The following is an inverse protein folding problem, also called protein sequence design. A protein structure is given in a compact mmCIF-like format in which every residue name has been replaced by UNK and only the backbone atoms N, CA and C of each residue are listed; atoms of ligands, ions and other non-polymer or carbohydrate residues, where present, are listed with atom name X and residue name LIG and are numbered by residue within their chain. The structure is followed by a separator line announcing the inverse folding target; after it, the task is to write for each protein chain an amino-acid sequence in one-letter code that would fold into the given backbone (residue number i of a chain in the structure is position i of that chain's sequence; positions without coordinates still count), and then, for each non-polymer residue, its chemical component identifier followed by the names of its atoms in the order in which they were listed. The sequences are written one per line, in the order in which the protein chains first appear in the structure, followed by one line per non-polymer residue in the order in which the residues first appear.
data_IF_069848521032
#
_entry.id   IF_069848521032
#
_cell.length_a   1.000
_cell.length_b   1.000
_cell.length_c   1.000
_cell.angle_alpha   90.00
_cell.angle_beta   90.00
_cell.angle_gamma   90.00
#
_symmetry.space_group_name_H-M   'P 1'
#
loop_
_entity.id
_entity.type
_entity.pdbx_description
1 polymer ?
#
# COMPACT_ATOMS: atom_id res chain seq x y z
N UNK A 1 -19.31 -11.12 -10.78
CA UNK A 1 -18.26 -11.36 -9.91
C UNK A 1 -19.10 -11.81 -8.76
N UNK A 2 -20.41 -11.54 -8.19
CA UNK A 2 -21.09 -12.33 -7.45
C UNK A 2 -21.33 -13.54 -7.74
N UNK A 3 -21.83 -14.49 -9.21
CA UNK A 3 -21.87 -15.73 -8.89
C UNK A 3 -20.24 -16.26 -9.21
N UNK A 4 -19.19 -15.82 -9.34
CA UNK A 4 -18.13 -16.27 -9.02
C UNK A 4 -18.08 -16.94 -7.72
N UNK A 5 -17.85 -15.82 -6.67
CA UNK A 5 -18.04 -15.93 -5.52
C UNK A 5 -18.86 -16.67 -4.55
N UNK A 6 -19.69 -16.97 -5.29
CA UNK A 6 -21.13 -17.83 -4.79
C UNK A 6 -20.37 -19.90 -5.47
N UNK A 7 -19.93 -19.56 -6.31
CA UNK A 7 -19.36 -20.71 -6.94
C UNK A 7 -18.29 -21.60 -6.03
N UNK A 8 -17.01 -20.43 -5.41
CA UNK A 8 -16.46 -20.94 -4.81
C UNK A 8 -16.76 -20.94 -3.64
N UNK A 9 -17.29 -20.47 -3.32
CA UNK A 9 -18.01 -20.84 -1.70
C UNK A 9 -18.69 -21.91 -1.64
N UNK A 10 -19.67 -22.45 -2.59
CA UNK A 10 -20.48 -23.96 -2.65
C UNK A 10 -19.68 -24.75 -2.69
N UNK A 11 -18.39 -24.72 -3.68
CA UNK A 11 -17.49 -26.07 -3.79
C UNK A 11 -16.63 -25.63 -2.07
N UNK A 12 -16.16 -24.80 -1.43
CA UNK A 12 -15.68 -24.43 -0.16
C UNK A 12 -16.85 -25.44 0.84
N UNK A 13 -17.86 -25.12 0.49
CA UNK A 13 -18.70 -26.01 1.96
C UNK A 13 -18.73 -27.07 1.70
N UNK A 14 -18.79 -28.06 0.06
CA UNK A 14 -18.73 -29.17 -0.34
C UNK A 14 -17.22 -30.16 0.07
N UNK A 15 -16.51 -29.12 -0.15
CA UNK A 15 -14.73 -30.28 0.71
C UNK A 15 -14.50 -28.85 1.62
N UNK A 16 -14.61 -28.49 3.08
CA UNK A 16 -13.91 -27.28 3.72
C UNK A 16 -12.45 -27.52 3.95
N UNK A 17 -11.83 -26.87 3.29
CA UNK A 17 -10.39 -26.63 3.98
C UNK A 17 -9.86 -25.46 4.42
N UNK A 18 -9.40 -25.16 5.36
CA UNK A 18 -8.97 -23.77 5.91
C UNK A 18 -9.83 -22.97 6.32
N UNK A 19 -9.31 -21.83 5.59
CA UNK A 19 -10.55 -20.24 5.69
C UNK A 19 -10.56 -19.94 4.25
N UNK A 20 -12.58 -19.97 3.96
CA UNK A 20 -12.67 -19.24 3.18
C UNK A 20 -12.25 -18.20 2.64
N UNK A 21 -11.26 -17.54 1.72
CA UNK A 21 -11.59 -16.10 1.10
C UNK A 21 -10.83 -16.06 -0.40
N UNK A 22 -11.29 -15.13 -1.18
CA UNK A 22 -10.73 -15.25 -2.47
C UNK A 22 -10.53 -13.95 -3.08
N UNK A 23 -9.78 -13.70 -4.51
CA UNK A 23 -9.24 -12.39 -4.63
C UNK A 23 -10.60 -11.89 -5.42
N UNK A 24 -11.49 -13.02 -5.41
CA UNK A 24 -12.71 -12.43 -6.39
C UNK A 24 -13.82 -11.94 -5.14
N UNK A 25 -13.80 -12.51 -3.66
CA UNK A 25 -14.56 -11.86 -2.77
C UNK A 25 -14.45 -10.51 -2.13
N UNK A 26 -12.80 -10.64 -2.36
CA UNK A 26 -12.18 -9.05 -1.57
C UNK A 26 -12.43 -8.00 -2.59
N UNK A 27 -12.80 -8.07 -4.18
CA UNK A 27 -12.89 -7.37 -5.03
C UNK A 27 -14.57 -7.25 -4.73
N UNK A 28 -15.43 -8.02 -4.74
CA UNK A 28 -16.71 -7.38 -4.41
C UNK A 28 -17.05 -6.84 -3.07
N UNK A 29 -16.43 -7.10 -1.82
CA UNK A 29 -16.45 -6.41 -0.84
C UNK A 29 -16.58 -5.01 -1.17
N UNK A 30 -14.91 -4.45 -1.38
CA UNK A 30 -14.29 -3.54 -2.20
C UNK A 30 -14.92 -2.88 -3.10
N UNK A 31 -16.05 -3.24 -4.04
CA UNK A 31 -16.81 -2.49 -5.23
C UNK A 31 -18.04 -2.24 -4.29
N UNK A 32 -18.53 -3.16 -3.09
CA UNK A 32 -19.85 -2.85 -2.65
C UNK A 32 -19.61 -1.90 -1.77
N UNK A 33 -18.21 -1.67 -0.91
CA UNK A 33 -17.99 -0.71 -0.01
C UNK A 33 -17.81 0.53 -0.16
N UNK A 34 -17.21 0.90 -1.52
CA UNK A 34 -17.31 2.03 -2.25
C UNK A 34 -18.40 2.61 -2.70
N UNK A 35 -19.36 2.05 -3.06
CA UNK A 35 -20.99 2.49 -3.43
C UNK A 35 -20.38 2.55 -4.98
N UNK A 36 -20.13 1.81 -5.89
CA UNK A 36 -19.88 1.42 -7.25
C UNK A 36 -18.81 3.07 -7.56
N UNK A 37 -18.27 3.89 -6.80
CA UNK A 37 -17.20 4.70 -7.74
C UNK A 37 -15.89 4.57 -7.07
N UNK A 38 -15.65 3.33 -7.05
CA UNK A 38 -14.29 2.45 -7.62
C UNK A 38 -13.99 2.56 -8.81
N UNK A 39 -12.41 2.38 -9.46
CA UNK A 39 -12.21 1.90 -10.13
C UNK A 39 -11.85 0.38 -10.43
N UNK A 40 -12.54 -0.52 -10.89
CA UNK A 40 -13.07 -2.26 -11.02
C UNK A 40 -11.35 -2.69 -11.16
N UNK A 41 -10.66 -2.07 -12.12
CA UNK A 41 -9.10 -2.85 -12.50
C UNK A 41 -8.67 -2.24 -11.62
N UNK A 42 -8.39 -0.97 -10.74
CA UNK A 42 -7.63 -1.03 -9.31
C UNK A 42 -8.00 -2.02 -8.09
N UNK A 43 -9.24 -2.23 -8.44
CA UNK A 43 -9.67 -3.39 -6.79
C UNK A 43 -9.28 -4.47 -7.36
N UNK A 44 -9.32 -4.87 -8.95
CA UNK A 44 -9.52 -6.32 -8.98
C UNK A 44 -7.52 -6.67 -9.05
N UNK A 45 -6.88 -5.27 -9.31
CA UNK A 45 -5.48 -5.61 -9.40
C UNK A 45 -4.71 -6.04 -7.48
N UNK A 46 -5.40 -4.56 -6.85
CA UNK A 46 -5.29 -5.11 -5.56
C UNK A 46 -5.79 -5.97 -4.73
N UNK A 47 -7.05 -6.96 -5.28
CA UNK A 47 -7.21 -8.06 -4.62
C UNK A 47 -6.26 -8.99 -4.84
N UNK A 48 -5.89 -9.31 -6.37
CA UNK A 48 -5.16 -10.50 -7.09
C UNK A 48 -3.52 -10.39 -6.54
N UNK A 49 -3.09 -9.26 -5.92
CA UNK A 49 -2.09 -9.07 -5.81
C UNK A 49 -1.05 -8.53 -3.96
N UNK A 50 -2.50 -8.97 -3.49
CA UNK A 50 -2.40 -8.76 -1.81
C UNK A 50 -1.85 -9.84 -1.28
N UNK A 51 -2.03 -10.71 -1.54
CA UNK A 51 -1.69 -12.18 -1.03
C UNK A 51 0.67 -12.42 -1.24
N UNK A 52 0.51 -11.24 -2.40
CA UNK A 52 2.07 -11.51 -2.59
C UNK A 52 2.90 -10.54 -2.08
N UNK A 53 2.13 -9.49 -1.78
CA UNK A 53 2.43 -8.04 -0.82
C UNK A 53 2.77 -8.48 0.62
N UNK A 54 2.08 -9.55 1.19
CA UNK A 54 1.93 -9.48 2.29
C UNK A 54 3.45 -10.71 2.83
N UNK A 55 3.16 -11.51 1.27
CA UNK A 55 4.45 -12.64 1.98
C UNK A 55 5.46 -11.94 1.05
N UNK A 56 5.50 -10.57 0.49
CA UNK A 56 6.91 -10.14 0.16
C UNK A 56 7.38 -9.45 1.52
N UNK A 57 6.53 -8.82 2.42
CA UNK A 57 6.76 -8.11 3.51
C UNK A 57 6.66 -9.16 5.10
N UNK A 58 6.09 -10.68 4.79
CA UNK A 58 7.11 -11.41 5.82
C UNK A 58 8.63 -12.27 5.85
N UNK A 59 8.68 -12.33 4.35
CA UNK A 59 10.14 -12.29 3.80
C UNK A 59 11.12 -11.41 3.98
N UNK A 60 10.83 -10.04 4.21
CA UNK A 60 12.01 -8.85 4.64
C UNK A 60 11.97 -9.29 6.07
N UNK A 61 11.23 -9.71 7.02
CA UNK A 61 10.95 -9.96 8.35
C UNK A 61 9.67 -9.20 9.32
N UNK A 62 8.71 -9.12 8.47
CA UNK A 62 7.43 -8.36 8.75
C UNK A 62 6.77 -9.18 9.25
N UNK A 63 6.46 -9.50 10.05
CA UNK A 63 5.35 -10.60 10.91
C UNK A 63 4.26 -10.00 10.96
N UNK A 64 3.21 -10.36 10.04
CA UNK A 64 1.92 -9.87 10.54
C UNK A 64 0.66 -11.32 10.51
N UNK A 65 1.19 -11.82 11.48
CA UNK A 65 0.29 -13.65 11.46
C UNK A 65 -1.25 -13.11 12.00
N UNK A 66 -1.42 -12.07 12.86
CA UNK A 66 -3.03 -11.79 13.36
C UNK A 66 -3.55 -11.55 11.86
N UNK A 67 -4.87 -11.71 12.11
CA UNK A 67 -5.98 -11.84 10.84
C UNK A 67 -6.99 -11.28 11.75
N UNK A 68 -7.47 -10.18 11.52
CA UNK A 68 -8.78 -9.67 11.76
C UNK A 68 -9.65 -9.10 10.56
N UNK A 69 -10.79 -8.39 11.03
CA UNK A 69 -11.64 -8.04 10.29
C UNK A 69 -11.24 -6.82 9.84
N UNK A 70 -11.81 -5.81 8.47
CA UNK A 70 -11.98 -4.57 8.42
C UNK A 70 -13.48 -3.73 8.22
N UNK A 71 -14.13 -2.95 8.62
CA UNK A 71 -15.57 -2.48 7.62
C UNK A 71 -15.23 -2.65 6.41
N UNK A 72 -16.96 -3.50 6.23
CA UNK A 72 -17.22 -3.77 4.79
C UNK A 72 -16.31 -5.13 4.51
N UNK A 73 -15.65 -5.76 5.33
CA UNK A 73 -15.25 -7.11 4.71
C UNK A 73 -16.05 -8.12 5.37
N UNK A 74 -16.25 -9.30 3.90
CA UNK A 74 -17.46 -10.77 4.51
C UNK A 74 -16.24 -11.27 5.40
N UNK A 75 -15.17 -11.71 5.07
CA UNK A 75 -14.55 -12.35 5.98
C UNK A 75 -12.83 -11.60 6.85
N UNK A 76 -12.41 -12.39 7.48
CA UNK A 76 -10.79 -11.67 8.10
C UNK A 76 -10.11 -11.87 6.91
N UNK A 77 -9.33 -10.79 7.28
CA UNK A 77 -8.06 -10.58 6.02
C UNK A 77 -7.30 -9.65 5.48
N UNK A 78 -7.50 -8.96 7.45
CA UNK A 78 -6.47 -7.67 7.63
C UNK A 78 -5.81 -7.94 8.47
N UNK A 79 -4.19 -8.15 7.61
CA UNK A 79 -2.92 -8.66 8.41
C UNK A 79 -2.48 -7.99 9.54
N UNK A 80 -1.91 -7.80 10.77
CA UNK A 80 -1.85 -7.23 11.90
C UNK A 80 -0.52 -7.83 12.60
N UNK A 81 0.44 -6.86 13.01
CA UNK A 81 1.24 -7.87 14.18
C UNK A 81 0.73 -7.18 15.57
N UNK A 82 1.25 -8.43 16.24
CA UNK A 82 1.25 -8.62 17.84
C UNK A 82 2.39 -8.39 18.66
N UNK A 83 2.07 -7.88 19.88
CA UNK A 83 3.38 -8.09 20.67
C UNK A 83 3.68 -9.38 21.27
N UNK A 84 4.28 -9.72 22.29
CA UNK A 84 5.08 -10.71 22.55
C UNK A 84 4.07 -11.49 23.52
N UNK A 85 2.91 -10.33 24.17
CA UNK A 85 1.45 -11.42 24.66
C UNK A 85 0.69 -11.28 23.79
N UNK A 86 0.27 -11.35 22.80
CA UNK A 86 -0.16 -11.17 21.84
C UNK A 86 -1.37 -10.34 21.52
N UNK A 87 -1.38 -9.42 21.34
CA UNK A 87 -1.80 -8.00 21.48
C UNK A 87 -1.52 -7.30 20.42
N UNK A 88 -2.47 -7.08 18.97
CA UNK A 88 -2.45 -6.10 17.75
C UNK A 88 -2.10 -5.16 18.18
N UNK A 89 -0.97 -4.97 17.75
CA UNK A 89 -0.14 -3.64 17.92
C UNK A 89 -0.35 -2.93 16.24
N UNK A 90 0.84 -1.58 16.40
CA UNK A 90 0.35 -0.66 15.48
C UNK A 90 1.10 -0.94 14.14
N UNK A 91 0.68 -1.48 12.86
CA UNK A 91 1.29 -1.94 12.04
C UNK A 91 2.33 -0.80 10.93
N UNK A 92 2.14 0.42 11.02
CA UNK A 92 2.82 1.67 10.97
C UNK A 92 4.51 1.65 11.80
N UNK A 93 4.15 1.74 13.31
CA UNK A 93 4.77 1.52 14.34
C UNK A 93 5.81 0.34 14.02
N UNK A 94 5.49 -0.80 13.80
CA UNK A 94 5.93 -2.22 13.40
C UNK A 94 6.63 -2.47 12.41
N UNK A 95 5.92 -1.99 10.94
CA UNK A 95 6.58 -1.85 9.82
C UNK A 95 7.62 -1.21 9.59
N UNK A 96 8.18 0.38 10.03
CA UNK A 96 8.74 1.13 9.39
C UNK A 96 10.33 0.71 10.04
N UNK A 97 10.43 0.43 11.46
CA UNK A 97 11.68 -0.39 12.00
C UNK A 97 12.10 -1.77 10.98
N UNK A 98 11.43 -2.52 10.25
CA UNK A 98 11.68 -3.49 9.36
C UNK A 98 12.28 -2.77 8.65
N UNK A 99 11.29 -1.91 7.65
CA UNK A 99 12.28 -1.57 6.28
C UNK A 99 13.28 -0.42 6.66
N UNK A 100 13.47 0.14 7.69
CA UNK A 100 14.74 0.96 7.95
C UNK A 100 16.38 -0.31 8.13
N UNK A 101 15.97 -1.25 8.83
CA UNK A 101 16.83 -2.37 9.01
C UNK A 101 17.56 -2.61 7.49
N UNK A 102 16.19 -3.18 6.82
CA UNK A 102 16.12 -3.39 5.35
C UNK A 102 17.07 -2.77 4.61
N UNK A 103 17.21 -1.45 4.55
CA UNK A 103 17.34 -0.51 3.95
C UNK A 103 18.88 -0.23 4.18
N UNK A 104 19.38 0.03 5.73
CA UNK A 104 20.62 -0.44 6.46
C UNK A 104 21.39 -1.03 5.73
N UNK A 105 21.01 -2.74 5.80
CA UNK A 105 21.63 -3.56 4.96
C UNK A 105 21.78 -3.74 3.72
N UNK A 106 20.84 -2.62 2.74
CA UNK A 106 21.34 -2.56 1.32
C UNK A 106 22.03 -1.30 1.36
N UNK A 107 22.65 -0.56 1.83
CA UNK A 107 23.40 0.86 1.95
C UNK A 107 24.45 1.13 0.29
N UNK A 108 25.01 -0.09 -0.01
CA UNK A 108 25.61 0.18 -1.07
C UNK A 108 24.46 0.69 -2.17
N UNK A 109 23.19 0.02 -2.06
CA UNK A 109 22.55 -0.01 -3.70
C UNK A 109 21.40 1.55 -3.27
N UNK A 110 21.52 2.01 -2.00
CA UNK A 110 19.98 2.37 -1.38
C UNK A 110 20.61 3.68 -0.26
N UNK A 111 20.25 5.05 -1.36
CA UNK A 111 20.64 5.77 0.11
C UNK A 111 19.23 6.58 0.66
N UNK A 112 19.26 7.15 1.93
CA UNK A 112 18.44 8.12 2.27
C UNK A 112 18.82 9.12 2.56
N UNK A 113 17.93 10.32 2.13
CA UNK A 113 17.98 11.81 2.30
C UNK A 113 16.95 11.86 3.44
N UNK A 114 17.03 12.11 4.78
CA UNK A 114 16.19 12.75 5.43
C UNK A 114 16.37 14.71 5.73
N UNK A 115 15.27 14.90 5.83
CA UNK A 115 15.05 16.53 6.11
C UNK A 115 15.06 17.05 4.73
N UNK A 116 14.67 16.29 3.81
CA UNK A 116 14.78 16.68 2.58
C UNK A 116 13.38 17.05 1.72
N UNK A 117 13.11 18.15 1.49
CA UNK A 117 11.61 18.13 0.44
C UNK A 117 12.23 18.23 -0.68
N UNK A 118 11.16 17.38 -1.70
CA UNK A 118 11.02 17.34 -2.52
C UNK A 118 10.08 18.51 -3.33
N UNK A 119 10.77 19.50 -4.13
CA UNK A 119 10.08 20.69 -4.93
C UNK A 119 9.55 20.42 -6.09
N UNK A 120 10.28 19.62 -7.01
CA UNK A 120 9.03 19.69 -8.38
C UNK A 120 10.46 18.26 -8.92
N UNK A 121 9.33 17.57 -10.25
CA UNK A 121 10.06 16.89 -11.02
C UNK A 121 10.77 17.63 -11.87
N UNK A 122 11.82 17.15 -12.79
CA UNK A 122 12.75 17.86 -13.45
C UNK A 122 12.23 16.85 -14.87
N UNK A 123 11.42 17.52 -15.90
CA UNK A 123 11.35 17.06 -17.28
C UNK A 123 12.39 17.10 -18.47
N UNK A 124 12.38 16.41 -19.63
CA UNK A 124 13.37 16.76 -20.77
C UNK A 124 12.14 17.41 -21.58
N UNK A 125 12.63 17.94 -22.55
CA UNK A 125 12.16 18.33 -23.71
C UNK A 125 10.89 17.66 -24.61
N UNK A 126 11.43 15.92 -24.02
CA UNK A 126 9.68 15.09 -24.60
C UNK A 126 8.78 15.11 -23.47
N UNK A 127 9.05 16.00 -22.17
CA UNK A 127 8.26 15.83 -21.06
C UNK A 127 8.56 14.54 -20.32
N UNK A 128 9.78 13.58 -20.34
CA UNK A 128 9.77 12.46 -19.91
C UNK A 128 10.74 13.21 -18.32
N UNK A 129 10.16 12.05 -17.14
CA UNK A 129 10.98 12.39 -16.37
C UNK A 129 12.37 12.13 -15.70
N UNK A 130 13.36 13.07 -15.85
CA UNK A 130 14.64 12.57 -15.55
C UNK A 130 14.89 13.02 -14.19
N UNK A 131 14.66 13.42 -13.03
CA UNK A 131 15.13 13.50 -12.01
C UNK A 131 14.14 14.37 -11.07
N UNK A 132 14.61 15.19 -9.45
CA UNK A 132 13.93 15.63 -9.29
C UNK A 132 14.73 16.68 -8.55
N UNK A 133 14.34 17.98 -8.48
CA UNK A 133 14.98 18.69 -7.42
C UNK A 133 14.40 19.30 -6.20
N UNK A 134 15.16 19.28 -4.83
CA UNK A 134 14.95 19.35 -3.36
C UNK A 134 15.43 20.19 -2.45
N UNK A 135 14.95 20.53 -1.71
CA UNK A 135 15.82 21.43 -0.71
C UNK A 135 15.70 20.81 0.66
N UNK A 136 17.41 20.64 0.73
CA UNK A 136 17.77 19.98 2.05
C UNK A 136 17.67 21.05 3.34
N UNK A 137 18.22 20.39 4.71
CA UNK A 137 17.94 20.87 6.23
C UNK A 137 18.36 22.65 6.41
N UNK A 138 19.43 22.37 5.59
CA UNK A 138 20.02 23.48 5.34
C UNK A 138 19.27 24.92 4.63
N UNK A 139 18.37 24.90 3.65
CA UNK A 139 17.68 25.65 2.66
C UNK A 139 18.68 24.99 1.12
N UNK A 140 20.11 24.25 1.14
CA UNK A 140 20.71 23.87 0.10
C UNK A 140 19.71 23.34 -1.01
N UNK A 141 19.95 23.60 -2.34
CA UNK A 141 19.22 22.81 -3.72
C UNK A 141 19.98 21.82 -3.37
N UNK A 142 19.27 20.54 -4.07
CA UNK A 142 20.16 19.34 -4.80
C UNK A 142 19.29 19.00 -5.84
N UNK A 143 19.73 18.73 -7.03
CA UNK A 143 19.22 17.63 -7.92
C UNK A 143 19.73 16.44 -7.55
N UNK A 144 18.60 16.02 -7.59
CA UNK A 144 18.82 14.35 -8.03
C UNK A 144 18.53 13.60 -9.36
N UNK A 145 19.01 13.52 -10.56
CA UNK A 145 19.10 12.47 -12.02
C UNK A 145 18.55 10.77 -11.79
N UNK A 146 17.48 11.15 -12.12
CA UNK A 146 16.83 9.64 -12.78
C UNK A 146 16.31 9.47 -13.50
N UNK A 147 16.60 7.67 -13.81
CA UNK A 147 15.66 7.14 -14.88
C UNK A 147 14.55 7.17 -14.61
N UNK A 148 14.19 7.13 -13.31
CA UNK A 148 12.53 6.94 -12.92
C UNK A 148 12.13 7.91 -11.56
N UNK A 149 11.25 8.29 -11.42
CA UNK A 149 10.66 8.81 -10.10
C UNK A 149 9.49 7.81 -9.41
N UNK A 150 9.50 7.32 -8.23
CA UNK A 150 8.53 6.89 -7.88
C UNK A 150 7.87 8.07 -6.69
N UNK A 151 6.38 8.66 -7.16
CA UNK A 151 5.94 9.35 -6.04
C UNK A 151 5.02 8.57 -4.80
N UNK A 152 5.64 8.31 -3.46
CA UNK A 152 5.36 8.08 -2.12
C UNK A 152 5.11 8.62 -1.55
N UNK A 153 4.65 9.98 -1.73
CA UNK A 153 4.03 11.22 -0.55
C UNK A 153 2.85 10.73 -0.06
N UNK A 154 2.13 9.63 -0.02
CA UNK A 154 1.26 10.02 0.29
C UNK A 154 -0.21 11.08 0.17
N UNK A 155 -1.51 10.76 0.74
CA UNK A 155 -2.54 11.70 0.57
C UNK A 155 -2.25 13.64 0.77
N UNK A 156 -2.74 14.09 0.08
CA UNK A 156 -3.24 15.75 -0.03
C UNK A 156 -4.20 15.72 1.38
N UNK A 157 -4.98 14.81 1.93
CA UNK A 157 -6.11 15.68 2.85
C UNK A 157 -5.63 16.54 3.64
N UNK A 158 -4.65 17.02 4.26
CA UNK A 158 -4.28 18.47 5.22
C UNK A 158 -3.53 19.30 4.02
N UNK A 159 -3.95 19.23 2.60
CA UNK A 159 -3.99 20.74 1.60
C UNK A 159 -5.27 20.83 1.21
N UNK A 160 -5.78 21.87 1.82
CA UNK A 160 -7.40 22.18 1.74
C UNK A 160 -7.71 22.83 0.14
N UNK A 161 -6.57 23.68 -0.64
CA UNK A 161 -6.60 23.79 -1.89
C UNK A 161 -6.77 22.89 -2.51
N UNK A 162 -5.93 21.82 -2.56
CA UNK A 162 -6.51 20.37 -2.67
C UNK A 162 -7.26 19.93 -3.29
N UNK A 163 -7.93 19.52 -2.46
CA UNK A 163 -9.20 19.44 -1.86
C UNK A 163 -10.17 20.07 -2.38
N UNK A 164 -10.41 20.79 -2.33
CA UNK A 164 -11.39 21.82 -2.78
C UNK A 164 -11.44 22.15 -4.18
N UNK A 165 -10.37 21.80 -4.96
CA UNK A 165 -10.28 21.78 -6.21
C UNK A 165 -10.36 19.94 -7.11
N UNK A 166 -10.57 19.79 -6.47
CA UNK A 166 -11.77 17.96 -6.67
C UNK A 166 -12.53 17.90 -6.32
N UNK A 167 -12.93 18.09 -5.23
CA UNK A 167 -14.19 18.59 -4.53
C UNK A 167 -14.94 19.49 -3.50
N UNK A 168 -15.13 20.65 -4.76
CA UNK A 168 -15.42 22.31 -4.37
C UNK A 168 -17.00 22.17 -3.40
N UNK A 169 -17.68 21.21 -2.60
CA UNK A 169 -18.70 20.67 -2.04
C UNK A 169 -18.36 21.10 -0.36
#
# INVERSE_FOLDING_TARGET
LAKVVRQQYDAYKANPDGYFDSPELMELDTIMGGHGINDPKLVKYMAENSNDAISWLDSLGAKLHSVGAAGGASVFRIHRPTDAEGKVISVGAYIIPVFTENVEQRSSNIRLFYSTHADSLIQDEDGKITGVVATGETGNKLTFNAKAVILATGGFGANHEMVESYRPE
#
